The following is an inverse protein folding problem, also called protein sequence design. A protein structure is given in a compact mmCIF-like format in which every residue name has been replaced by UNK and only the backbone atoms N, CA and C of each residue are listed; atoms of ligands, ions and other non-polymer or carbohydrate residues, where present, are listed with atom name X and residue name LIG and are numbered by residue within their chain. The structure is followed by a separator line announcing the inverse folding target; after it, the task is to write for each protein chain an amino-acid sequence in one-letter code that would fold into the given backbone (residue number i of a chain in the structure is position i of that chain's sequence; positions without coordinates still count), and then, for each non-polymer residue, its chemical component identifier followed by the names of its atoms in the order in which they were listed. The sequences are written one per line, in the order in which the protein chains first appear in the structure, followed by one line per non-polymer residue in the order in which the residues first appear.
data_IF_700418641004
#
_entry.id   IF_700418641004
#
_cell.length_a   1.000
_cell.length_b   1.000
_cell.length_c   1.000
_cell.angle_alpha   90.00
_cell.angle_beta   90.00
_cell.angle_gamma   90.00
#
_symmetry.space_group_name_H-M   'P 1'
#
loop_
_entity.id
_entity.type
_entity.pdbx_description
1 polymer ?
#
# COMPACT_ATOMS: atom_id res chain seq x y z
N UNK A 1 14.01 -44.09 -19.72
CA UNK A 1 13.86 -43.82 -18.37
C UNK A 1 15.09 -43.73 -17.86
N UNK A 2 15.70 -42.62 -17.42
CA UNK A 2 17.00 -42.43 -17.10
C UNK A 2 16.83 -42.04 -15.94
N UNK A 3 16.81 -43.41 -14.94
CA UNK A 3 17.11 -42.47 -13.47
C UNK A 3 18.31 -41.72 -13.12
N UNK A 4 18.12 -40.50 -12.73
CA UNK A 4 19.19 -39.93 -12.28
C UNK A 4 19.62 -40.18 -11.25
N UNK A 5 20.97 -40.61 -11.56
CA UNK A 5 22.47 -41.41 -10.99
C UNK A 5 22.53 -40.56 -9.74
N UNK A 6 21.95 -40.61 -8.58
CA UNK A 6 22.34 -39.60 -7.98
C UNK A 6 23.70 -39.78 -6.94
N UNK A 7 24.63 -38.98 -7.48
CA UNK A 7 25.92 -39.61 -7.02
C UNK A 7 26.01 -40.25 -5.04
N UNK A 8 26.51 -41.30 -5.19
CA UNK A 8 27.16 -41.44 -3.69
C UNK A 8 27.28 -40.72 -2.48
N UNK A 9 28.30 -40.00 -3.14
CA UNK A 9 28.86 -38.92 -2.25
C UNK A 9 27.19 -37.68 -1.86
N UNK A 10 25.80 -37.63 -2.38
CA UNK A 10 24.91 -36.93 -2.10
C UNK A 10 24.07 -37.94 -1.32
N UNK A 11 24.02 -38.89 -1.80
CA UNK A 11 23.33 -40.22 -0.45
C UNK A 11 24.04 -40.05 1.07
N UNK A 12 25.58 -39.81 1.01
CA UNK A 12 26.19 -39.76 2.37
C UNK A 12 26.25 -38.27 3.09
N UNK A 13 26.14 -37.10 2.36
CA UNK A 13 25.76 -35.30 2.85
C UNK A 13 23.98 -35.53 2.90
N UNK A 14 23.37 -36.36 2.79
CA UNK A 14 22.17 -36.29 2.84
C UNK A 14 21.98 -37.24 4.42
N UNK A 15 22.64 -38.48 4.35
CA UNK A 15 22.55 -39.30 5.84
C UNK A 15 23.31 -38.59 6.85
N UNK A 16 24.07 -37.63 6.47
CA UNK A 16 25.01 -36.86 7.69
C UNK A 16 23.88 -35.55 8.14
N UNK A 17 23.33 -34.74 7.28
CA UNK A 17 22.15 -34.16 7.66
C UNK A 17 20.35 -34.67 8.43
N UNK A 18 20.51 -35.55 8.11
CA UNK A 18 19.33 -36.71 8.58
C UNK A 18 19.76 -37.14 9.82
N UNK A 19 20.80 -37.86 9.90
CA UNK A 19 21.51 -37.91 11.65
C UNK A 19 21.97 -36.89 11.90
N UNK A 20 21.84 -35.48 11.86
CA UNK A 20 22.50 -34.13 12.49
C UNK A 20 21.07 -33.92 12.96
N UNK A 21 19.96 -33.78 11.88
CA UNK A 21 18.61 -33.48 12.55
C UNK A 21 17.92 -34.36 13.23
N UNK A 22 17.55 -35.81 12.92
CA UNK A 22 17.26 -36.42 14.04
C UNK A 22 18.09 -36.93 15.64
N UNK A 23 19.41 -36.18 15.72
CA UNK A 23 19.45 -35.76 16.68
C UNK A 23 19.55 -34.58 17.94
N UNK A 24 19.66 -33.93 16.75
CA UNK A 24 19.15 -32.00 17.26
C UNK A 24 18.16 -31.02 16.96
N UNK A 25 16.73 -32.42 16.56
CA UNK A 25 15.72 -31.88 16.39
C UNK A 25 15.39 -30.60 17.76
N UNK A 26 15.03 -31.60 18.95
CA UNK A 26 14.27 -30.98 19.93
C UNK A 26 15.41 -29.70 20.50
N UNK A 27 16.63 -29.36 19.85
CA UNK A 27 17.10 -28.16 20.41
C UNK A 27 16.41 -26.77 19.23
N UNK A 28 16.22 -27.18 18.19
CA UNK A 28 15.96 -26.61 16.67
C UNK A 28 14.35 -26.05 16.81
N UNK A 29 13.32 -27.24 17.34
CA UNK A 29 12.51 -26.97 17.06
C UNK A 29 11.30 -26.71 18.15
N UNK A 30 11.52 -26.67 19.35
CA UNK A 30 11.00 -26.27 19.95
C UNK A 30 10.88 -24.13 19.90
N UNK A 31 11.58 -23.73 19.75
CA UNK A 31 11.99 -21.98 19.29
C UNK A 31 11.16 -21.99 18.22
N UNK A 32 11.12 -22.67 17.04
CA UNK A 32 10.51 -22.41 16.12
C UNK A 32 8.97 -23.05 16.16
N UNK A 33 8.35 -23.81 16.71
CA UNK A 33 7.12 -24.42 17.17
C UNK A 33 6.57 -22.94 17.92
N UNK A 34 7.39 -22.50 18.86
CA UNK A 34 7.00 -21.05 19.96
C UNK A 34 7.14 -20.27 19.00
N UNK A 35 7.79 -19.58 18.12
CA UNK A 35 7.26 -18.41 17.18
C UNK A 35 6.13 -18.95 15.96
N UNK A 36 5.62 -20.06 15.44
CA UNK A 36 4.92 -20.34 15.01
C UNK A 36 3.48 -20.50 15.50
N UNK A 37 3.49 -20.85 17.07
CA UNK A 37 2.20 -20.99 17.83
C UNK A 37 1.93 -19.57 18.16
N UNK A 38 3.24 -18.75 18.90
CA UNK A 38 2.94 -17.19 19.01
C UNK A 38 1.98 -16.61 17.73
N UNK A 39 2.35 -16.75 16.64
CA UNK A 39 1.73 -16.30 15.17
C UNK A 39 0.31 -16.57 14.88
N UNK A 40 0.18 -17.71 14.96
CA UNK A 40 -0.77 -18.88 15.39
C UNK A 40 -2.06 -18.04 16.03
N UNK A 41 -1.07 -17.77 17.50
CA UNK A 41 -2.01 -17.33 18.53
C UNK A 41 -2.75 -16.03 18.42
N UNK A 42 -1.76 -14.83 17.89
CA UNK A 42 -2.04 -13.66 17.17
C UNK A 42 -3.24 -13.99 16.22
N UNK A 43 -2.70 -14.83 15.09
CA UNK A 43 -4.04 -14.73 14.09
C UNK A 43 -5.13 -14.80 14.64
N UNK A 44 -5.20 -16.02 15.47
CA UNK A 44 -6.78 -15.79 15.89
C UNK A 44 -7.82 -15.16 16.95
N UNK A 45 -6.39 -14.62 17.85
CA UNK A 45 -6.71 -13.46 18.44
C UNK A 45 -7.07 -12.08 17.62
N UNK A 46 -6.61 -11.89 16.16
CA UNK A 46 -6.75 -10.98 15.26
C UNK A 46 -8.24 -10.91 14.43
N UNK A 47 -8.48 -12.88 14.41
CA UNK A 47 -9.95 -12.79 14.23
C UNK A 47 -10.94 -13.10 14.77
N UNK A 48 -10.90 -12.85 16.04
CA UNK A 48 -11.80 -12.37 17.14
C UNK A 48 -12.21 -11.45 16.77
N UNK A 49 -11.13 -10.65 17.31
CA UNK A 49 -10.88 -8.99 17.29
C UNK A 49 -11.53 -8.54 15.59
N UNK A 50 -11.57 -9.09 14.37
CA UNK A 50 -12.05 -9.04 13.42
C UNK A 50 -13.78 -8.84 13.10
N UNK A 51 -14.78 -9.88 13.24
CA UNK A 51 -15.45 -10.14 13.74
C UNK A 51 -16.16 -8.92 15.08
N UNK A 52 -15.45 -8.78 15.51
CA UNK A 52 -16.37 -7.39 16.66
C UNK A 52 -16.54 -6.07 16.17
N UNK A 53 -16.07 -5.75 14.20
CA UNK A 53 -15.85 -4.83 13.65
C UNK A 53 -16.88 -4.51 13.04
N UNK A 54 -17.84 -3.35 13.19
CA UNK A 54 -18.77 -3.11 11.81
C UNK A 54 -18.64 -2.04 10.88
N UNK A 55 -18.90 -2.25 10.00
CA UNK A 55 -18.44 -2.01 8.99
C UNK A 55 -19.57 -1.20 8.23
N UNK A 56 -19.39 0.26 7.79
CA UNK A 56 -20.08 0.84 6.86
C UNK A 56 -19.65 0.93 5.73
N UNK A 57 -20.89 1.12 4.04
CA UNK A 57 -20.32 1.52 3.16
C UNK A 57 -21.12 2.74 2.78
N UNK A 58 -20.55 3.51 2.48
CA UNK A 58 -20.69 5.18 2.31
C UNK A 58 -20.47 4.92 0.65
N UNK A 59 -21.70 5.25 -0.23
CA UNK A 59 -21.96 5.62 -1.87
C UNK A 59 -21.68 7.15 -1.55
N UNK A 60 -20.78 7.69 -2.35
CA UNK A 60 -20.56 9.01 -2.12
C UNK A 60 -20.90 9.48 -4.15
N UNK A 61 -22.10 10.32 -4.01
CA UNK A 61 -22.22 10.69 -5.37
C UNK A 61 -21.99 12.09 -5.50
N UNK A 62 -21.21 12.53 -6.35
CA UNK A 62 -20.21 14.25 -6.77
C UNK A 62 -21.00 14.78 -7.35
N UNK A 63 -21.22 15.92 -7.20
CA UNK A 63 -22.32 16.88 -7.95
C UNK A 63 -22.08 16.77 -9.13
N UNK A 64 -23.48 17.79 -9.98
CA UNK A 64 -23.12 17.55 -11.37
C UNK A 64 -22.17 19.01 -11.74
N UNK A 65 -21.36 19.58 -10.96
CA UNK A 65 -20.49 20.45 -11.51
C UNK A 65 -19.54 20.44 -10.18
N UNK A 66 -18.44 20.16 -10.16
CA UNK A 66 -17.40 20.04 -9.12
C UNK A 66 -16.33 20.93 -9.96
N UNK A 67 -16.14 22.00 -9.19
CA UNK A 67 -15.14 23.14 -9.24
C UNK A 67 -13.73 22.86 -9.01
N UNK A 68 -13.71 21.94 -8.00
CA UNK A 68 -12.55 21.89 -6.71
C UNK A 68 -11.32 20.85 -7.65
N UNK A 69 -10.27 21.27 -7.27
CA UNK A 69 -9.22 20.48 -7.68
C UNK A 69 -8.63 18.97 -6.81
N UNK A 70 -8.21 18.22 -7.51
CA UNK A 70 -7.70 17.18 -6.57
C UNK A 70 -6.98 17.91 -4.96
N UNK A 71 -6.61 18.55 -4.99
CA UNK A 71 -6.29 19.09 -3.59
C UNK A 71 -7.06 19.06 -2.51
N UNK A 72 -8.82 19.09 -3.18
CA UNK A 72 -9.76 19.50 -2.26
C UNK A 72 -9.53 17.99 -1.13
N UNK A 73 -9.62 16.93 -2.32
CA UNK A 73 -9.25 15.56 -2.08
C UNK A 73 -8.07 14.82 -0.35
N UNK A 74 -7.27 15.88 -1.13
CA UNK A 74 -6.17 15.95 0.17
C UNK A 74 -6.43 16.51 1.57
N UNK A 75 -7.51 17.29 1.65
CA UNK A 75 -7.71 17.82 3.08
C UNK A 75 -8.68 16.80 3.87
N UNK A 76 -9.71 16.25 2.89
CA UNK A 76 -10.68 14.80 2.78
C UNK A 76 -9.59 14.39 3.86
N UNK A 77 -8.50 13.34 3.30
CA UNK A 77 -7.52 12.38 3.60
C UNK A 77 -6.65 12.56 5.09
N UNK A 78 -6.32 14.22 5.37
CA UNK A 78 -5.65 14.84 6.41
C UNK A 78 -6.73 15.10 7.33
N UNK A 79 -7.88 14.69 6.93
CA UNK A 79 -9.22 15.35 8.18
C UNK A 79 -9.39 13.18 8.88
N UNK A 80 -9.32 12.32 7.44
CA UNK A 80 -9.29 10.85 8.15
C UNK A 80 -8.32 10.45 8.53
N UNK A 81 -6.91 11.01 8.21
CA UNK A 81 -5.96 10.51 9.60
C UNK A 81 -6.38 10.63 10.80
N UNK A 82 -7.43 11.34 11.14
CA UNK A 82 -7.67 11.43 12.49
C UNK A 82 -8.23 9.76 12.99
N UNK A 83 -8.59 9.33 12.22
CA UNK A 83 -9.02 7.73 12.54
C UNK A 83 -7.49 7.27 13.04
N UNK A 84 -6.33 7.33 13.23
CA UNK A 84 -4.96 6.79 13.89
C UNK A 84 -5.56 6.61 15.42
N UNK A 85 -4.59 5.31 15.84
CA UNK A 85 -5.05 5.43 17.33
C UNK A 85 -4.16 4.76 17.92
N UNK A 86 -3.46 5.07 19.05
CA UNK A 86 -2.10 4.56 19.08
C UNK A 86 -2.25 3.11 19.96
N UNK A 87 -1.73 2.10 19.77
CA UNK A 87 -2.38 0.99 20.12
C UNK A 87 -0.85 0.48 21.05
N UNK A 88 -1.83 -0.06 22.15
CA UNK A 88 -0.69 0.00 22.85
C UNK A 88 -0.12 -1.72 23.05
N UNK A 89 0.87 -2.02 23.70
CA UNK A 89 1.40 -3.14 23.05
C UNK A 89 1.04 -4.39 24.03
N UNK A 90 0.08 -4.20 25.00
CA UNK A 90 -0.91 -4.98 25.81
C UNK A 90 -1.99 -5.00 24.99
N UNK A 91 -2.65 -4.24 23.74
CA UNK A 91 -4.16 -4.27 23.09
C UNK A 91 -3.47 -5.25 22.20
N UNK A 92 -2.03 -4.93 21.76
CA UNK A 92 -2.00 -5.55 20.86
C UNK A 92 -1.61 -7.22 20.38
N UNK A 93 -0.49 -7.32 21.89
CA UNK A 93 -0.49 -9.07 21.71
C UNK A 93 -1.76 -9.64 22.58
N UNK A 94 -2.60 -9.07 23.64
CA UNK A 94 -3.57 -9.65 24.17
C UNK A 94 -4.62 -9.50 23.55
N UNK A 95 -5.01 -8.52 23.32
CA UNK A 95 -6.78 -8.38 22.44
C UNK A 95 -6.72 -8.63 20.88
N UNK A 96 -5.57 -8.89 20.47
CA UNK A 96 -5.20 -9.14 18.99
C UNK A 96 -5.73 -7.61 18.18
N UNK A 97 -5.53 -6.27 18.92
CA UNK A 97 -6.29 -4.91 18.52
C UNK A 97 -5.57 -4.49 17.13
N UNK A 98 -5.94 -4.24 16.25
CA UNK A 98 -5.08 -3.35 15.23
C UNK A 98 -5.41 -2.68 14.69
N UNK A 99 -4.64 -1.52 13.94
CA UNK A 99 -4.99 -0.49 13.52
C UNK A 99 -6.37 -0.18 12.42
N UNK A 100 -7.13 0.93 12.65
CA UNK A 100 -8.27 1.05 12.01
C UNK A 100 -7.84 1.39 10.66
N UNK A 101 -8.44 0.80 9.41
CA UNK A 101 -8.35 1.31 7.86
C UNK A 101 -9.55 1.82 7.35
N UNK A 102 -9.49 2.11 6.33
CA UNK A 102 -9.93 2.62 5.37
C UNK A 102 -9.94 1.86 3.85
N UNK A 103 -11.32 1.81 3.14
CA UNK A 103 -11.40 1.85 1.56
C UNK A 103 -12.07 2.06 0.98
N UNK A 104 -11.27 3.20 0.19
CA UNK A 104 -11.48 4.03 -0.79
C UNK A 104 -11.52 2.91 -2.44
N UNK A 105 -13.29 3.05 -2.48
CA UNK A 105 -13.31 2.21 -3.92
C UNK A 105 -14.00 2.79 -4.96
N UNK A 106 -13.54 2.60 -6.07
CA UNK A 106 -14.54 3.35 -7.87
C UNK A 106 -14.71 1.55 -8.06
N UNK A 107 -15.99 1.76 -8.06
CA UNK A 107 -16.50 0.63 -8.71
C UNK A 107 -17.64 0.73 -10.12
N UNK A 108 -17.33 -0.13 -11.28
CA UNK A 108 -17.80 0.15 -12.57
C UNK A 108 -18.90 -1.07 -12.73
N UNK A 109 -20.07 -0.92 -12.34
CA UNK A 109 -20.81 -2.13 -12.46
C UNK A 109 -21.76 -2.12 -14.16
N UNK A 110 -21.89 -2.48 -14.96
CA UNK A 110 -22.46 -2.37 -15.92
C UNK A 110 -21.70 -0.95 -16.82
N UNK A 111 -21.05 -0.31 -16.66
CA UNK A 111 -20.30 1.02 -17.15
C UNK A 111 -20.87 2.05 -16.31
N UNK A 112 -21.50 1.50 -15.40
CA UNK A 112 -22.12 3.39 -14.14
C UNK A 112 -20.64 2.75 -12.96
N UNK A 113 -20.15 3.70 -13.03
CA UNK A 113 -18.92 4.43 -12.45
C UNK A 113 -19.71 4.80 -10.90
N UNK A 114 -19.53 4.04 -9.83
CA UNK A 114 -19.57 4.71 -8.60
C UNK A 114 -18.71 4.98 -7.53
N UNK A 115 -18.47 6.13 -6.81
CA UNK A 115 -17.80 5.68 -5.81
C UNK A 115 -18.22 5.50 -4.10
N UNK A 116 -17.23 4.97 -3.60
CA UNK A 116 -17.50 4.46 -2.44
C UNK A 116 -16.50 4.78 -1.47
N UNK A 117 -16.69 4.64 0.07
CA UNK A 117 -15.73 5.13 1.12
C UNK A 117 -16.21 3.84 2.73
N UNK A 118 -15.25 2.77 2.32
CA UNK A 118 -15.79 1.67 3.43
C UNK A 118 -14.77 2.40 4.74
N UNK A 119 -15.76 2.45 6.01
CA UNK A 119 -15.24 2.13 6.80
C UNK A 119 -15.81 1.88 8.38
N UNK A 120 -14.94 1.90 9.67
CA UNK A 120 -15.75 1.50 10.74
C UNK A 120 -16.74 2.11 10.87
N UNK A 121 -18.63 1.99 11.39
CA UNK A 121 -19.22 2.58 12.23
C UNK A 121 -19.03 3.61 12.56
N UNK A 122 -18.11 3.49 13.99
CA UNK A 122 -17.58 4.80 14.67
C UNK A 122 -17.05 5.85 13.81
N UNK A 123 -16.61 5.66 12.59
CA UNK A 123 -15.77 6.66 11.65
C UNK A 123 -16.85 7.02 10.66
N UNK A 124 -17.96 6.95 10.60
CA UNK A 124 -19.04 7.25 9.57
C UNK A 124 -19.12 8.81 9.59
N UNK A 125 -19.13 9.34 10.97
CA UNK A 125 -19.43 10.91 11.22
C UNK A 125 -17.89 11.46 10.65
N UNK A 126 -16.84 10.90 10.92
CA UNK A 126 -15.80 11.73 10.36
C UNK A 126 -15.24 11.81 8.84
N UNK A 127 -16.09 10.53 8.32
CA UNK A 127 -16.01 10.68 6.41
C UNK A 127 -17.05 12.03 6.20
N UNK A 128 -18.33 11.68 6.64
CA UNK A 128 -19.33 12.25 6.27
C UNK A 128 -19.29 14.30 6.35
N UNK A 129 -18.21 14.39 7.35
CA UNK A 129 -18.07 15.50 8.09
C UNK A 129 -16.82 16.34 6.95
N UNK A 130 -15.80 15.52 7.00
CA UNK A 130 -14.65 15.88 6.09
C UNK A 130 -15.04 15.86 4.49
N UNK A 131 -15.49 14.86 3.96
CA UNK A 131 -16.41 14.57 2.90
C UNK A 131 -16.98 16.03 2.35
N UNK A 132 -18.32 16.16 2.98
CA UNK A 132 -19.37 17.68 3.25
C UNK A 132 -18.55 18.45 3.80
N UNK A 133 -17.37 18.99 3.79
CA UNK A 133 -16.47 20.16 4.02
C UNK A 133 -15.47 20.52 2.23
N UNK A 134 -15.27 19.75 1.99
CA UNK A 134 -14.70 19.81 0.47
C UNK A 134 -15.70 19.53 -0.17
N UNK A 135 -16.88 19.22 -0.31
CA UNK A 135 -17.87 18.67 -1.83
C UNK A 135 -19.26 18.87 -0.79
N UNK A 136 -19.91 20.34 -0.12
CA UNK A 136 -20.80 20.43 0.21
C UNK A 136 -22.13 20.31 -0.21
N UNK A 137 -22.47 20.03 -2.09
CA UNK A 137 -22.93 19.84 -3.05
C UNK A 137 -23.18 18.08 -3.47
N UNK A 138 -22.03 17.40 -2.31
CA UNK A 138 -22.05 15.71 -2.89
C UNK A 138 -22.93 15.15 -1.72
N UNK A 139 -23.92 14.12 -1.98
CA UNK A 139 -24.79 13.11 -1.34
C UNK A 139 -23.96 12.16 -0.67
N UNK A 140 -24.07 11.83 0.53
CA UNK A 140 -23.62 10.56 1.05
C UNK A 140 -24.81 9.81 1.70
N UNK A 141 -24.39 8.11 0.84
CA UNK A 141 -25.70 7.35 1.02
C UNK A 141 -25.38 6.22 1.97
N UNK A 142 -25.87 5.52 2.48
CA UNK A 142 -25.21 4.50 2.83
C UNK A 142 -25.94 3.16 2.13
N UNK A 143 -24.87 2.43 1.86
CA UNK A 143 -25.01 1.71 0.06
C UNK A 143 -24.89 0.45 0.60
N UNK A 144 -26.02 -1.37 0.35
CA UNK A 144 -25.24 -2.07 0.73
C UNK A 144 -23.94 -2.47 -0.03
N UNK A 145 -23.52 -3.56 0.19
CA UNK A 145 -21.87 -3.79 -0.74
C UNK A 145 -22.44 -4.58 -1.85
N UNK A 146 -22.21 -3.89 -3.07
CA UNK A 146 -22.13 -4.04 -4.37
C UNK A 146 -21.48 -5.84 -4.81
N UNK A 147 -20.40 -6.10 -3.52
CA UNK A 147 -19.44 -7.24 -4.11
C UNK A 147 -20.52 -8.32 -3.60
N UNK A 148 -21.76 -8.52 -3.37
CA UNK A 148 -22.54 -9.33 -3.27
C UNK A 148 -23.21 -9.68 -4.05
N UNK A 149 -23.32 -8.59 -5.23
CA UNK A 149 -24.08 -8.90 -6.61
C UNK A 149 -22.97 -10.10 -7.35
N UNK A 150 -21.96 -10.41 -7.12
CA UNK A 150 -21.06 -11.57 -8.08
C UNK A 150 -20.92 -12.93 -6.51
N UNK A 151 -21.36 -13.58 -7.23
CA UNK A 151 -21.20 -15.51 -6.45
C UNK A 151 -19.85 -15.56 -5.89
N UNK A 152 -19.89 -16.46 -4.57
CA UNK A 152 -18.30 -16.46 -3.82
C UNK A 152 -17.42 -17.41 -4.42
N UNK A 153 -18.08 -18.55 -4.91
CA UNK A 153 -17.40 -19.51 -5.91
C UNK A 153 -16.14 -18.83 -6.94
N UNK A 154 -16.31 -17.74 -7.31
CA UNK A 154 -15.26 -17.21 -8.29
C UNK A 154 -13.85 -17.76 -8.32
N UNK A 155 -12.83 -17.65 -9.39
CA UNK A 155 -13.53 -18.60 -10.72
C UNK A 155 -14.74 -19.72 -10.68
N UNK A 156 -16.04 -19.81 -11.52
CA UNK A 156 -16.66 -20.45 -11.26
C UNK A 156 -17.37 -20.51 -12.47
N UNK A 157 -18.40 -21.54 -12.86
CA UNK A 157 -19.01 -22.08 -14.24
C UNK A 157 -19.87 -20.45 -15.29
N UNK A 158 -19.73 -19.84 -14.23
CA UNK A 158 -20.67 -18.51 -14.80
C UNK A 158 -19.88 -17.33 -15.13
N UNK A 159 -18.99 -17.10 -14.19
CA UNK A 159 -18.05 -15.97 -13.48
C UNK A 159 -16.48 -16.28 -13.98
N UNK A 160 -15.99 -15.41 -14.69
CA UNK A 160 -14.98 -15.08 -14.82
C UNK A 160 -14.30 -13.94 -13.98
N UNK A 161 -12.60 -14.08 -13.56
CA UNK A 161 -12.01 -13.31 -12.87
C UNK A 161 -10.60 -12.82 -12.92
N UNK A 162 -10.52 -11.48 -13.60
CA UNK A 162 -9.12 -11.08 -13.84
C UNK A 162 -8.60 -9.98 -12.34
N UNK A 163 -7.73 -10.35 -11.84
CA UNK A 163 -7.08 -9.34 -10.53
C UNK A 163 -5.88 -9.17 -10.66
N UNK A 164 -5.44 -8.20 -9.75
CA UNK A 164 -3.84 -7.91 -9.45
C UNK A 164 -4.00 -7.02 -8.26
N UNK A 165 -2.85 -7.15 -7.66
CA UNK A 165 -2.50 -6.14 -6.64
C UNK A 165 -1.50 -5.17 -7.15
N UNK A 166 -1.46 -4.00 -7.07
CA UNK A 166 -0.05 -3.15 -7.60
C UNK A 166 0.63 -2.75 -6.58
N UNK A 167 2.37 -2.93 -6.64
CA UNK A 167 2.95 -2.66 -5.72
C UNK A 167 3.82 -1.49 -6.53
N UNK A 168 4.74 -0.62 -5.65
CA UNK A 168 6.19 0.44 -6.13
C UNK A 168 6.99 -0.65 -6.46
N UNK A 169 7.53 0.05 -7.94
CA UNK A 169 9.34 -0.08 -8.68
C UNK A 169 10.16 0.12 -7.36
N UNK A 170 10.21 1.41 -6.90
CA UNK A 170 11.04 1.77 -5.61
C UNK A 170 10.75 2.36 -4.49
N UNK A 171 11.44 1.84 -3.97
CA UNK A 171 11.49 2.01 -2.50
C UNK A 171 10.49 3.35 -1.97
N UNK A 172 9.45 3.00 -1.10
CA UNK A 172 8.08 3.71 -0.85
C UNK A 172 8.62 5.39 -0.40
N UNK A 173 9.61 6.28 -0.23
CA UNK A 173 10.22 7.96 -0.28
C UNK A 173 10.09 8.45 -1.24
N UNK A 174 10.08 7.44 -2.54
CA UNK A 174 9.65 8.08 -4.03
C UNK A 174 8.62 8.08 -4.42
N UNK A 175 7.77 9.31 -4.64
CA UNK A 175 6.63 9.57 -4.78
C UNK A 175 6.14 9.33 -6.50
N UNK A 176 4.68 8.43 -6.40
CA UNK A 176 4.27 9.08 -7.68
C UNK A 176 3.76 9.96 -8.35
N UNK A 177 3.75 9.75 -9.62
CA UNK A 177 3.15 11.43 -10.72
C UNK A 177 2.30 11.55 -9.83
N UNK A 178 2.29 12.74 -9.37
CA UNK A 178 0.64 13.35 -8.36
C UNK A 178 0.02 14.44 -9.54
N UNK A 179 -1.11 14.52 -8.77
CA UNK A 179 -1.71 15.74 -10.16
C UNK A 179 -1.57 17.12 -9.91
N UNK A 180 -0.36 17.47 -9.27
CA UNK A 180 0.01 18.89 -9.72
C UNK A 180 1.19 18.80 -11.02
N UNK A 181 1.67 17.53 -10.91
CA UNK A 181 1.88 17.48 -12.54
C UNK A 181 0.87 17.39 -13.62
N UNK A 182 -0.29 17.05 -13.61
CA UNK A 182 -1.65 17.28 -14.45
C UNK A 182 -1.89 18.20 -14.75
N UNK A 183 -1.82 19.55 -13.25
CA UNK A 183 -2.38 20.86 -13.61
C UNK A 183 -1.66 21.70 -14.72
N UNK A 184 -2.62 22.09 -15.46
CA UNK A 184 -2.02 23.48 -16.40
C UNK A 184 -2.27 24.63 -15.60
N UNK A 185 -1.94 25.68 -15.87
CA UNK A 185 -2.02 26.98 -15.17
C UNK A 185 -3.85 27.68 -16.18
N UNK A 186 -3.61 26.93 -17.25
CA UNK A 186 -5.31 27.48 -18.13
C UNK A 186 -5.95 25.82 -17.72
N UNK A 187 -7.19 26.56 -17.42
CA UNK A 187 -8.36 25.40 -17.19
C UNK A 187 -8.62 24.56 -17.87
N UNK A 188 -9.04 24.95 -18.74
CA UNK A 188 -9.57 24.32 -20.50
C UNK A 188 -8.18 23.45 -20.60
N UNK A 189 -6.78 23.59 -20.36
CA UNK A 189 -5.77 22.67 -20.63
C UNK A 189 -5.59 21.10 -19.55
N UNK A 190 -6.68 21.48 -18.47
CA UNK A 190 -6.09 20.74 -17.38
C UNK A 190 -6.37 19.38 -17.43
N UNK A 191 -6.00 17.97 -17.57
CA UNK A 191 -6.09 16.63 -17.57
C UNK A 191 -6.58 16.08 -16.37
N UNK A 192 -7.58 15.72 -15.90
CA UNK A 192 -7.67 14.69 -14.73
C UNK A 192 -7.19 13.42 -14.81
N UNK A 193 -6.16 13.14 -13.59
CA UNK A 193 -5.79 11.96 -13.78
C UNK A 193 -6.24 10.58 -13.50
N UNK A 194 -7.98 10.92 -13.08
CA UNK A 194 -8.36 9.52 -13.24
C UNK A 194 -9.59 9.70 -14.54
N UNK A 195 -9.27 10.72 -15.64
CA UNK A 195 -9.96 10.11 -16.91
C UNK A 195 -10.02 8.90 -17.83
N UNK A 196 -8.43 8.22 -17.63
CA UNK A 196 -8.34 7.54 -18.43
C UNK A 196 -9.17 5.92 -17.93
N UNK A 197 -8.98 6.16 -16.62
CA UNK A 197 -9.06 4.79 -15.87
C UNK A 197 -11.39 4.87 -15.95
N UNK A 198 -11.48 6.37 -15.82
CA UNK A 198 -13.14 6.10 -15.83
C UNK A 198 -13.72 6.04 -17.30
N UNK A 199 -12.91 6.43 -17.92
CA UNK A 199 -13.28 5.86 -19.75
C UNK A 199 -12.99 4.51 -20.01
N UNK A 200 -12.07 3.66 -19.45
CA UNK A 200 -12.56 2.01 -19.46
C UNK A 200 -13.34 1.79 -18.79
N UNK A 201 -13.79 1.79 -17.00
CA UNK A 201 -14.92 2.26 -16.43
C UNK A 201 -16.23 2.22 -17.20
N UNK A 202 -16.22 2.89 -17.97
CA UNK A 202 -17.80 3.92 -19.02
C UNK A 202 -18.13 2.71 -20.11
N UNK A 203 -16.78 1.95 -20.61
CA UNK A 203 -16.93 1.28 -22.12
C UNK A 203 -17.19 -0.10 -21.69
N UNK A 204 -17.56 -0.41 -20.10
CA UNK A 204 -18.17 -1.43 -20.02
C UNK A 204 -19.31 -2.24 -20.24
N UNK A 205 -19.90 -2.97 -20.75
CA UNK A 205 -21.34 -3.69 -21.04
C UNK A 205 -21.80 -4.93 -20.11
N UNK A 206 -23.16 -4.61 -20.53
CA UNK A 206 -23.73 -5.79 -19.04
C UNK A 206 -23.14 -7.07 -18.84
N UNK A 207 -23.21 -7.42 -17.34
CA UNK A 207 -22.48 -8.36 -16.60
C UNK A 207 -21.11 -8.11 -16.86
N UNK A 208 -20.23 -6.96 -16.90
CA UNK A 208 -18.88 -6.65 -17.02
C UNK A 208 -19.07 -5.61 -15.07
N UNK A 209 -18.33 -5.97 -14.74
CA UNK A 209 -17.73 -4.78 -13.51
C UNK A 209 -16.01 -4.68 -13.68
N UNK A 210 -15.67 -3.66 -13.33
CA UNK A 210 -14.28 -3.59 -12.80
C UNK A 210 -14.74 -2.83 -11.73
N UNK A 211 -13.85 -3.64 -10.19
CA UNK A 211 -13.16 -2.61 -9.31
C UNK A 211 -11.89 -2.01 -8.83
N UNK A 212 -11.62 -0.69 -8.32
CA UNK A 212 -10.69 -0.50 -7.97
C UNK A 212 -10.62 -0.34 -6.21
N UNK A 213 -9.94 -0.90 -5.68
CA UNK A 213 -9.83 -0.88 -4.15
C UNK A 213 -8.54 -0.13 -4.15
N UNK A 214 -8.42 0.89 -3.08
CA UNK A 214 -7.39 1.53 -2.08
C UNK A 214 -7.43 1.45 -0.79
N UNK A 215 -7.06 0.53 -0.10
CA UNK A 215 -6.99 0.19 1.31
C UNK A 215 -6.20 1.35 1.70
N UNK A 216 -6.40 1.98 2.69
CA UNK A 216 -5.56 3.07 3.45
C UNK A 216 -5.68 2.97 5.06
N UNK A 217 -4.09 2.60 5.60
CA UNK A 217 -4.05 2.36 7.14
C UNK A 217 -3.57 4.41 8.13
N UNK A 218 -4.21 4.68 8.40
CA UNK A 218 -3.31 5.87 8.61
C UNK A 218 -2.11 5.27 9.79
N UNK A 219 -1.04 6.24 9.36
CA UNK A 219 0.10 6.05 10.25
C UNK A 219 0.82 7.24 10.54
N UNK A 220 1.14 7.44 11.70
CA UNK A 220 1.99 8.70 12.76
C UNK A 220 3.22 8.14 12.45
N UNK A 221 3.89 7.89 12.86
CA UNK A 221 5.36 7.60 12.98
C UNK A 221 6.31 6.20 12.04
N UNK A 222 7.86 7.00 11.79
CA UNK A 222 8.19 5.04 11.52
C UNK A 222 8.89 5.47 9.85
N UNK A 223 8.00 6.28 9.37
CA UNK A 223 8.09 6.45 7.98
C UNK A 223 8.77 7.50 7.39
N UNK A 224 8.90 8.84 7.70
CA UNK A 224 9.54 9.78 7.70
C UNK A 224 11.19 10.04 7.76
N UNK A 225 11.23 9.08 8.95
CA UNK A 225 12.54 8.24 9.44
C UNK A 225 13.31 7.74 8.07
N UNK A 226 12.45 7.19 7.31
CA UNK A 226 12.77 6.12 6.44
C UNK A 226 13.37 6.68 5.14
N UNK A 227 12.27 8.09 5.01
CA UNK A 227 12.58 9.13 4.09
C UNK A 227 13.79 9.68 4.14
N UNK A 228 13.79 10.54 5.51
CA UNK A 228 15.13 10.78 5.44
C UNK A 228 16.25 10.22 5.56
N UNK A 229 16.55 9.07 5.49
CA UNK A 229 17.74 7.83 5.44
C UNK A 229 17.73 7.83 3.88
N UNK A 230 16.82 8.02 3.27
CA UNK A 230 17.05 7.67 1.71
C UNK A 230 17.76 8.56 1.22
N UNK A 231 16.83 10.01 1.76
CA UNK A 231 17.21 11.48 1.31
C UNK A 231 18.98 11.57 1.61
N UNK A 232 19.24 10.90 2.70
CA UNK A 232 20.65 10.90 3.37
C UNK A 232 21.63 10.20 2.52
N UNK A 233 21.31 8.95 2.27
CA UNK A 233 22.15 8.06 1.15
C UNK A 233 22.35 8.88 -0.22
N UNK A 234 21.20 9.96 -0.92
CA UNK A 234 21.15 10.18 -2.33
C UNK A 234 21.79 11.29 -2.28
N UNK A 235 22.18 11.95 -0.88
CA UNK A 235 23.05 13.24 -0.54
C UNK A 235 24.32 12.32 -0.29
N UNK A 236 24.83 11.00 -0.27
CA UNK A 236 25.97 10.62 0.66
C UNK A 236 26.38 11.52 1.55
N UNK A 237 25.57 11.61 2.67
CA UNK A 237 25.93 11.86 3.60
C UNK A 237 25.98 10.43 4.26
N UNK A 238 27.22 10.34 5.44
CA UNK A 238 27.54 9.16 6.41
C UNK A 238 26.59 8.80 7.21
N UNK A 239 25.69 7.27 6.63
CA UNK A 239 24.31 7.23 7.77
C UNK A 239 25.07 6.89 8.99
N UNK A 240 24.56 7.29 10.23
CA UNK A 240 24.34 6.23 11.60
C UNK A 240 23.65 5.38 11.61
N UNK A 241 24.61 4.62 11.43
CA UNK A 241 24.37 3.05 11.50
C UNK A 241 23.28 2.62 12.62
N UNK A 242 22.24 2.31 12.94
CA UNK A 242 21.47 1.50 14.39
C UNK A 242 21.76 0.45 14.21
N UNK A 243 23.12 0.68 15.44
CA UNK A 243 24.12 -0.80 15.91
C UNK A 243 22.52 -1.03 16.18
N UNK A 244 22.38 -2.40 15.77
CA UNK A 244 21.23 -3.24 16.86
C UNK A 244 21.64 -3.60 17.93
N UNK A 245 21.10 -4.44 18.96
CA UNK A 245 20.85 -4.62 20.08
C UNK A 245 21.96 -5.76 19.91
N UNK A 246 21.92 -6.96 19.36
CA UNK A 246 22.89 -8.05 19.24
C UNK A 246 24.34 -7.78 18.66
N UNK A 247 24.87 -6.35 17.93
CA UNK A 247 25.58 -6.22 17.06
C UNK A 247 26.34 -5.18 18.55
N UNK A 248 25.82 -4.71 19.38
CA UNK A 248 26.13 -3.60 20.66
C UNK A 248 26.56 -4.75 21.40
N UNK A 249 25.85 -5.91 21.97
CA UNK A 249 26.32 -6.85 22.85
C UNK A 249 27.39 -7.34 22.29
N UNK A 250 27.51 -7.69 21.24
CA UNK A 250 28.99 -8.62 20.34
C UNK A 250 29.90 -7.64 20.26
N UNK A 251 29.89 -6.16 20.13
CA UNK A 251 30.90 -5.35 20.14
C UNK A 251 31.35 -5.25 21.91
N UNK A 252 30.35 -5.26 22.46
CA UNK A 252 30.53 -5.32 23.76
C UNK A 252 31.20 -6.24 24.40
N UNK A 253 31.18 -7.59 24.15
CA UNK A 253 31.98 -8.56 24.21
C UNK A 253 32.71 -9.01 23.92
N UNK A 254 33.54 -8.89 23.07
CA UNK A 254 34.51 -8.65 22.20
C UNK A 254 35.46 -7.50 22.69
N UNK A 255 34.84 -6.69 23.10
CA UNK A 255 36.00 -5.51 23.28
C UNK A 255 36.16 -5.68 24.96
N UNK A 256 35.30 -5.98 25.94
CA UNK A 256 35.89 -6.74 26.96
C UNK A 256 36.47 -7.88 26.75
N UNK A 257 36.94 -8.74 25.89
CA UNK A 257 37.16 -10.30 25.51
C UNK A 257 39.32 -9.42 25.19
N UNK A 258 38.63 -8.53 24.24
CA UNK A 258 40.41 -7.47 24.07
C UNK A 258 40.85 -6.75 24.81
N UNK A 259 40.08 -6.24 25.91
CA UNK A 259 40.96 -5.57 27.42
C UNK A 259 41.51 -6.92 27.92
N UNK A 260 40.94 -7.78 28.28
CA UNK A 260 41.31 -9.21 29.10
C UNK A 260 42.77 -9.63 28.65
N UNK A 261 42.45 -9.82 26.93
CA UNK A 261 43.63 -10.32 26.85
C UNK A 261 44.75 -9.19 26.32
N UNK A 262 44.65 -8.03 26.22
CA UNK A 262 45.58 -6.92 26.89
C UNK A 262 46.51 -6.63 27.78
N UNK A 263 45.40 -7.10 29.33
CA UNK A 263 46.00 -7.06 30.33
C UNK A 263 46.44 -8.69 30.69
N UNK A 264 46.40 -9.63 30.13
CA UNK A 264 47.64 -10.48 30.14
C UNK A 264 48.59 -10.39 29.60
N UNK A 265 48.46 -9.96 28.27
CA UNK A 265 50.03 -9.42 27.57
C UNK A 265 50.94 -8.59 28.55
N UNK A 266 50.22 -7.54 29.46
CA UNK A 266 50.71 -6.66 30.41
C UNK A 266 51.72 -7.23 31.57
N UNK A 267 51.08 -8.70 31.83
CA UNK A 267 51.79 -9.35 32.95
C UNK A 267 53.01 -10.03 32.49
N UNK A 268 53.10 -10.40 30.99
CA UNK A 268 53.99 -11.20 30.62
C UNK A 268 55.20 -10.00 29.90
N UNK A 269 54.78 -9.35 29.51
CA UNK A 269 55.88 -8.04 28.54
C UNK A 269 55.28 -6.40 29.35
N UNK A 270 56.07 -5.85 30.33
CA UNK A 270 55.97 -4.89 31.16
C UNK A 270 55.73 -3.43 29.68
N UNK A 271 56.86 -4.08 28.71
CA UNK A 271 57.01 -2.77 27.86
C UNK A 271 55.98 -2.51 26.75
N UNK A 272 55.03 -2.80 26.63
CA UNK A 272 54.17 -2.63 25.45
C UNK A 272 52.90 -1.37 25.93
N UNK A 273 52.88 0.05 25.43
CA UNK A 273 52.62 0.81 25.92
C UNK A 273 50.99 0.51 25.12
N UNK A 274 50.37 1.57 25.25
CA UNK A 274 49.02 1.41 24.52
C UNK A 274 49.48 1.63 23.63
N UNK A 275 48.29 1.13 22.24
CA UNK A 275 48.26 1.73 21.04
C UNK A 275 48.18 2.86 21.02
N UNK A 276 48.78 3.85 20.40
CA UNK A 276 48.71 5.05 20.10
C UNK A 276 46.85 5.43 19.63
N UNK A 277 45.58 5.31 19.60
CA UNK A 277 44.32 5.73 19.03
C UNK A 277 44.76 6.37 17.93
N UNK A 278 44.25 5.56 16.77
CA UNK A 278 44.30 6.16 15.47
C UNK A 278 43.25 7.14 15.47
N UNK A 279 44.37 8.66 15.33
CA UNK A 279 43.17 9.66 15.00
C UNK A 279 42.21 9.73 14.09
N UNK A 280 40.64 9.32 14.03
CA UNK A 280 39.68 9.35 13.43
C UNK A 280 40.19 11.03 12.52
N UNK A 281 40.19 10.32 10.89
CA UNK A 281 40.69 11.61 10.68
C UNK A 281 39.27 12.58 10.51
N UNK A 282 39.26 13.59 10.83
CA UNK A 282 38.53 14.86 10.85
C UNK A 282 37.65 15.01 9.41
N UNK A 283 36.85 14.27 9.40
CA UNK A 283 36.07 14.24 7.83
C UNK A 283 35.02 15.66 8.02
N UNK A 284 36.10 15.99 7.14
CA UNK A 284 35.32 17.46 6.30
C UNK A 284 33.84 17.37 6.30
N UNK A 285 33.45 18.39 7.35
CA UNK A 285 32.49 18.95 7.45
C UNK A 285 31.91 19.44 6.23
N UNK A 286 31.10 18.91 5.17
CA UNK A 286 31.35 18.90 4.23
C UNK A 286 29.74 19.79 3.87
N UNK A 287 30.30 21.36 3.59
CA UNK A 287 28.75 22.01 3.66
C UNK A 287 28.38 21.44 2.33
N UNK A 288 27.60 21.43 1.94
CA UNK A 288 26.45 21.70 0.93
C UNK A 288 26.54 20.73 -0.62
N UNK A 289 26.76 18.92 0.44
CA UNK A 289 26.68 18.04 -1.06
C UNK A 289 25.69 18.57 -1.77
N UNK A 290 24.65 18.84 -1.60
CA UNK A 290 23.08 19.40 -2.73
C UNK A 290 23.64 20.26 -3.69
N UNK A 291 24.70 20.70 -3.63
CA UNK A 291 25.19 21.94 -4.59
C UNK A 291 25.75 21.06 -5.74
N UNK A 292 26.30 19.82 -5.81
CA UNK A 292 27.26 18.81 -6.26
C UNK A 292 26.49 18.21 -7.30
N UNK A 293 24.88 18.19 -6.50
CA UNK A 293 24.03 17.15 -7.38
C UNK A 293 23.73 17.52 -8.68
N UNK A 294 23.21 16.57 -9.63
CA UNK A 294 23.13 16.75 -10.90
C UNK A 294 21.61 17.61 -10.96
N UNK A 295 20.99 18.38 -11.57
CA UNK A 295 19.71 19.10 -11.83
C UNK A 295 18.31 17.74 -11.85
N UNK A 296 18.61 17.08 -12.11
CA UNK A 296 17.56 15.66 -11.97
C UNK A 296 17.66 15.10 -10.54
N UNK A 297 18.94 15.23 -9.82
CA UNK A 297 18.93 14.21 -8.78
C UNK A 297 18.87 15.76 -7.86
N UNK A 298 18.66 16.79 -7.66
CA UNK A 298 17.82 17.61 -6.94
C UNK A 298 16.28 17.68 -7.28
N UNK A 299 16.19 17.74 -8.09
CA UNK A 299 14.67 17.33 -8.15
C UNK A 299 14.14 16.82 -7.03
N UNK A 300 14.75 14.77 -7.90
CA UNK A 300 13.90 14.03 -6.88
C UNK A 300 14.26 14.09 -5.76
N UNK A 301 15.24 14.27 -4.95
CA UNK A 301 15.45 15.20 -3.78
C UNK A 301 14.59 15.78 -2.70
N UNK A 302 14.39 16.92 -3.76
CA UNK A 302 13.14 17.95 -3.67
C UNK A 302 11.54 17.15 -3.39
N UNK A 303 11.22 16.34 -4.32
CA UNK A 303 10.25 15.50 -4.47
C UNK A 303 10.23 14.46 -3.33
N UNK A 304 11.00 13.78 -3.05
CA UNK A 304 11.53 13.22 -1.80
C UNK A 304 10.72 13.65 -0.38
N UNK A 305 11.19 14.94 -0.33
CA UNK A 305 11.21 15.68 0.98
C UNK A 305 9.98 16.44 0.79
N UNK A 306 9.41 16.74 -0.32
CA UNK A 306 8.28 16.75 0.00
C UNK A 306 7.03 15.97 0.29
N UNK A 307 7.29 14.73 -0.29
CA UNK A 307 6.43 13.79 -0.16
C UNK A 307 6.27 13.11 1.23
N UNK A 308 7.52 12.96 1.60
CA UNK A 308 7.98 12.87 3.22
C UNK A 308 7.09 14.12 4.16
N UNK A 309 6.85 15.60 3.82
CA UNK A 309 6.54 16.32 4.50
C UNK A 309 5.31 15.91 4.74
N UNK A 310 4.21 15.56 4.47
CA UNK A 310 2.75 15.15 4.12
C UNK A 310 2.72 13.89 5.14
N UNK A 311 0.91 13.99 5.08
CA UNK A 311 0.51 12.97 6.27
C UNK A 311 0.99 11.47 5.31
N UNK A 312 0.94 10.61 5.94
CA UNK A 312 1.44 9.36 5.58
C UNK A 312 0.21 8.19 5.57
N UNK A 313 -0.28 7.16 5.05
CA UNK A 313 -1.13 6.20 5.03
C UNK A 313 -0.22 4.86 4.23
N UNK A 314 -0.38 3.63 4.86
CA UNK A 314 0.21 2.58 4.54
C UNK A 314 -1.30 1.53 3.52
N UNK A 315 -1.31 1.61 2.52
CA UNK A 315 -1.58 1.64 1.68
C UNK A 315 -1.53 0.25 0.71
N UNK A 316 -2.31 -0.46 0.47
CA UNK A 316 -2.77 -1.64 -0.96
C UNK A 316 -3.65 -1.25 -1.53
N UNK A 317 -3.49 -1.37 -3.20
CA UNK A 317 -4.12 -1.16 -4.27
C UNK A 317 -4.58 -2.41 -4.99
N UNK A 318 -5.72 -2.76 -5.09
CA UNK A 318 -6.31 -3.53 -5.96
C UNK A 318 -7.09 -3.38 -7.16
N UNK A 319 -6.77 -4.03 -8.34
CA UNK A 319 -8.40 -3.89 -9.31
C UNK A 319 -8.24 -5.57 -9.78
N UNK A 320 -10.02 -5.37 -10.15
CA UNK A 320 -9.73 -6.72 -10.54
C UNK A 320 -10.99 -6.16 -11.24
N UNK A 321 -11.58 -7.41 -12.44
CA UNK A 321 -12.56 -7.23 -13.71
C UNK A 321 -12.40 -8.55 -13.17
N UNK A 322 -14.28 -8.49 -13.40
CA UNK A 322 -15.17 -9.15 -13.39
C UNK A 322 -16.08 -9.52 -14.35
N UNK A 323 -16.30 -10.74 -14.99
CA UNK A 323 -17.23 -10.78 -16.11
C UNK A 323 -18.06 -12.17 -16.26
N UNK A 324 -18.94 -12.55 -16.80
CA UNK A 324 -20.02 -13.59 -17.07
C UNK A 324 -18.89 -14.17 -18.37
N UNK A 325 -18.77 -15.43 -18.09
CA UNK A 325 -17.91 -15.99 -18.58
C UNK A 325 -18.07 -15.78 -20.56
N UNK A 326 -19.76 -15.79 -20.86
CA UNK A 326 -20.16 -15.52 -22.34
C UNK A 326 -19.05 -14.05 -22.95
N UNK A 327 -19.23 -12.92 -21.60
CA UNK A 327 -18.73 -11.71 -22.06
C UNK A 327 -17.48 -11.01 -21.87
N UNK A 328 -16.92 -11.52 -20.86
CA UNK A 328 -15.38 -11.47 -20.78
C UNK A 328 -14.27 -11.20 -21.57
N UNK A 329 -13.72 -10.59 -21.46
CA UNK A 329 -12.82 -9.82 -22.52
C UNK A 329 -11.57 -9.83 -22.01
N UNK A 330 -10.80 -10.61 -23.00
CA UNK A 330 -9.63 -10.77 -22.70
C UNK A 330 -8.50 -9.50 -22.62
N UNK A 331 -8.99 -8.27 -23.51
CA UNK A 331 -8.06 -7.00 -23.49
C UNK A 331 -8.67 -6.13 -22.38
N UNK A 332 -9.29 -6.71 -21.65
CA UNK A 332 -9.94 -5.42 -20.64
C UNK A 332 -9.15 -5.29 -19.86
N UNK A 333 -7.73 -6.41 -18.87
CA UNK A 333 -6.58 -5.97 -18.26
C UNK A 333 -6.02 -5.53 -18.58
N UNK A 334 -5.83 -4.80 -19.92
CA UNK A 334 -4.74 -4.54 -20.47
C UNK A 334 -4.87 -3.00 -20.65
N UNK A 335 -6.26 -2.59 -20.78
CA UNK A 335 -7.00 -1.15 -20.98
C UNK A 335 -6.71 -1.01 -19.20
N UNK A 336 -6.91 -1.32 -18.41
CA UNK A 336 -6.73 -1.36 -16.93
C UNK A 336 -5.05 -0.58 -16.82
N UNK A 337 -4.47 -1.65 -16.97
CA UNK A 337 -3.05 -1.47 -17.02
C UNK A 337 -2.43 -0.05 -17.62
N UNK A 338 -2.51 0.46 -19.03
CA UNK A 338 -2.70 0.98 -19.48
C UNK A 338 -3.32 2.16 -19.10
N UNK A 339 -4.12 2.70 -18.22
CA UNK A 339 -5.07 3.64 -17.15
C UNK A 339 -4.21 3.86 -16.47
N UNK A 340 -3.40 2.63 -15.64
CA UNK A 340 -2.90 2.99 -14.69
C UNK A 340 -1.49 3.26 -14.60
N UNK A 341 -0.89 3.39 -15.85
CA UNK A 341 0.76 3.71 -16.28
C UNK A 341 0.85 5.11 -16.50
N UNK A 342 -0.75 5.76 -16.40
CA UNK A 342 -0.36 7.42 -16.34
C UNK A 342 0.18 7.98 -15.27
N UNK A 343 -0.01 7.30 -13.72
CA UNK A 343 0.77 7.83 -12.78
C UNK A 343 2.17 7.60 -12.72
N UNK A 344 2.55 6.81 -13.90
CA UNK A 344 3.96 6.30 -13.81
C UNK A 344 4.99 7.49 -13.83
N UNK A 345 6.14 8.16 -13.46
CA UNK A 345 7.28 8.80 -13.96
C UNK A 345 8.71 7.81 -13.84
N UNK A 346 9.28 8.32 -14.75
CA UNK A 346 10.49 7.45 -14.79
C UNK A 346 11.79 7.67 -14.15
N UNK A 347 11.50 8.80 -13.38
CA UNK A 347 12.08 9.51 -12.48
C UNK A 347 12.12 9.20 -11.24
N UNK A 348 10.48 9.37 -10.77
CA UNK A 348 10.64 8.87 -9.69
C UNK A 348 9.67 6.98 -9.40
N UNK A 349 8.36 7.09 -9.14
CA UNK A 349 7.85 5.74 -8.89
C UNK A 349 7.19 5.45 -9.72
N UNK A 350 6.81 4.20 -10.18
CA UNK A 350 5.79 3.50 -10.58
C UNK A 350 5.21 2.19 -10.17
N UNK A 351 3.81 2.06 -10.62
CA UNK A 351 2.72 1.17 -10.44
C UNK A 351 3.31 -0.24 -11.24
N UNK A 352 3.34 -1.49 -10.84
CA UNK A 352 4.22 -2.40 -11.20
C UNK A 352 2.80 -3.62 -10.74
N UNK A 353 2.09 -4.66 -11.74
CA UNK A 353 1.80 -5.88 -10.95
C UNK A 353 2.23 -6.47 -10.13
N UNK A 354 1.64 -7.34 -8.91
CA UNK A 354 2.64 -8.15 -8.18
C UNK A 354 2.36 -9.63 -8.50
N UNK A 355 3.43 -10.05 -9.42
CA UNK A 355 3.39 -10.99 -10.17
C UNK A 355 3.45 -12.56 -9.25
N UNK A 356 3.13 -12.22 -7.87
CA UNK A 356 2.96 -13.52 -7.06
C UNK A 356 1.45 -13.71 -7.06
N UNK A 357 0.41 -12.68 -7.20
CA UNK A 357 -1.10 -13.15 -7.01
C UNK A 357 -1.37 -12.72 -8.22
N UNK A 358 -0.91 -12.17 -9.30
CA UNK A 358 -1.82 -11.88 -10.42
C UNK A 358 -1.83 -13.30 -11.26
N UNK A 359 -2.82 -13.64 -12.19
CA UNK A 359 -3.04 -14.94 -12.82
C UNK A 359 -1.66 -14.64 -14.61
N UNK A 360 -1.09 -15.60 -14.10
CA UNK A 360 0.05 -15.48 -15.29
C UNK A 360 0.40 -16.82 -15.84
N UNK A 361 1.16 -16.56 -17.17
CA UNK A 361 1.73 -17.98 -17.56
C UNK A 361 2.80 -18.37 -16.91
N UNK A 362 2.51 -19.59 -16.37
CA UNK A 362 3.75 -20.17 -15.16
C UNK A 362 3.68 -21.52 -15.99
N UNK A 363 5.02 -22.07 -16.28
CA UNK A 363 6.00 -22.92 -16.66
C UNK A 363 5.53 -24.59 -15.77
N UNK A 364 5.08 -24.58 -14.54
CA UNK A 364 4.54 -26.01 -13.63
C UNK A 364 2.83 -24.83 -13.46
N UNK A 365 2.07 -25.96 -13.88
CA UNK A 365 0.53 -26.10 -13.37
C UNK A 365 0.06 -24.83 -13.63
N UNK A 366 -0.31 -24.43 -14.87
CA UNK A 366 -0.57 -22.64 -14.77
C UNK A 366 -2.25 -22.53 -14.56
N UNK A 367 -2.90 -24.09 -14.52
CA UNK A 367 -4.83 -23.53 -14.54
C UNK A 367 -4.61 -23.71 -13.10
N UNK A 368 -4.47 -24.68 -12.20
CA UNK A 368 -4.45 -24.86 -10.96
C UNK A 368 -4.13 -23.57 -10.62
N UNK A 369 -2.89 -23.22 -10.67
CA UNK A 369 -1.92 -22.07 -9.55
C UNK A 369 -3.21 -20.73 -10.34
N UNK A 370 -3.52 -20.40 -11.47
CA UNK A 370 -4.57 -19.09 -12.07
C UNK A 370 -5.54 -19.40 -10.94
N UNK A 371 -6.47 -20.58 -11.21
CA UNK A 371 -7.65 -20.81 -10.86
C UNK A 371 -7.51 -20.49 -8.93
N UNK A 372 -6.27 -20.77 -8.34
CA UNK A 372 -6.25 -20.51 -6.78
C UNK A 372 -5.92 -19.07 -6.87
N UNK A 373 -4.98 -18.29 -7.99
CA UNK A 373 -4.96 -17.12 -7.72
C UNK A 373 -5.82 -16.07 -8.10
N UNK A 374 -7.06 -16.27 -8.84
CA UNK A 374 -7.56 -15.62 -8.99
C UNK A 374 -8.92 -15.78 -7.69
N UNK A 375 -9.27 -17.19 -7.08
CA UNK A 375 -10.26 -17.13 -5.98
C UNK A 375 -9.31 -16.81 -4.93
N UNK A 376 -8.07 -16.29 -4.75
CA UNK A 376 -7.61 -15.50 -3.82
C UNK A 376 -7.79 -14.17 -3.57
N UNK A 377 -8.04 -13.56 -4.90
CA UNK A 377 -8.13 -12.15 -5.30
C UNK A 377 -9.37 -11.60 -5.09
N UNK A 378 -10.49 -12.57 -5.58
CA UNK A 378 -12.27 -12.98 -5.36
C UNK A 378 -12.25 -12.71 -4.09
N UNK A 379 -12.09 -13.52 -3.13
CA UNK A 379 -11.64 -13.63 -1.45
C UNK A 379 -11.45 -12.21 -0.71
N UNK A 380 -9.96 -11.70 -1.22
CA UNK A 380 -9.68 -10.48 -0.56
C UNK A 380 -10.29 -9.37 -0.91
N UNK A 381 -10.62 -9.04 -2.18
CA UNK A 381 -11.57 -8.33 -2.66
C UNK A 381 -12.49 -8.21 -2.03
N UNK A 382 -13.66 -8.96 -1.99
CA UNK A 382 -14.91 -9.19 -1.13
C UNK A 382 -15.17 -8.46 0.88
N UNK A 383 -13.62 -9.17 1.36
CA UNK A 383 -13.84 -8.80 2.32
C UNK A 383 -12.81 -7.42 2.65
N UNK A 384 -12.43 -6.93 1.19
CA UNK A 384 -11.44 -5.85 1.81
C UNK A 384 -10.41 -6.07 2.49
N UNK A 385 -9.56 -7.61 2.49
CA UNK A 385 -8.80 -7.55 3.60
C UNK A 385 -7.42 -6.67 3.10
N UNK A 386 -6.45 -6.20 3.86
CA UNK A 386 -5.28 -5.70 3.35
C UNK A 386 -4.24 -6.24 2.68
N UNK A 387 -3.96 -6.06 1.03
CA UNK A 387 -3.05 -6.29 0.41
C UNK A 387 -2.02 -7.06 0.71
N UNK A 388 -1.04 -7.95 0.14
CA UNK A 388 0.16 -9.02 0.48
C UNK A 388 1.19 -8.20 0.39
N UNK A 389 1.35 -7.19 -0.23
CA UNK A 389 2.21 -5.82 -0.41
C UNK A 389 1.92 -4.65 0.01
N UNK A 390 2.39 -4.00 1.05
CA UNK A 390 1.86 -2.95 1.38
C UNK A 390 3.28 -1.96 1.06
N UNK A 391 2.80 -0.66 0.82
CA UNK A 391 3.56 0.29 0.52
C UNK A 391 3.19 1.61 0.95
N UNK A 392 3.64 3.01 0.92
CA UNK A 392 3.13 3.77 2.17
C UNK A 392 2.95 5.52 0.89
N UNK A 393 1.92 5.78 1.10
CA UNK A 393 1.53 6.53 0.23
C UNK A 393 0.91 8.08 0.98
N UNK A 394 1.48 8.75 1.00
CA UNK A 394 1.14 10.28 1.03
C UNK A 394 -0.30 10.92 0.75
N UNK A 395 -1.14 11.55 1.51
CA UNK A 395 -1.92 12.33 1.03
C UNK A 395 -2.05 12.43 -0.12
N UNK A 396 -1.40 13.03 -1.35
CA UNK A 396 -1.25 13.64 -2.47
C UNK A 396 -1.54 12.64 -3.49
N UNK A 397 -0.77 11.68 -3.47
CA UNK A 397 -0.88 10.25 -3.89
C UNK A 397 -2.15 9.72 -4.11
N UNK A 398 -2.50 9.34 -2.54
CA UNK A 398 -3.94 9.55 -2.39
C UNK A 398 -4.98 10.14 -3.28
N UNK A 399 -4.96 11.80 -2.80
CA UNK A 399 -5.72 12.61 -3.51
C UNK A 399 -5.60 12.05 -5.28
N UNK A 400 -4.72 11.87 -5.85
CA UNK A 400 -4.66 11.88 -7.24
C UNK A 400 -4.70 10.54 -8.00
N UNK A 401 -4.66 9.58 -7.00
CA UNK A 401 -5.61 8.57 -7.68
C UNK A 401 -7.27 7.89 -6.86
N UNK A 402 -7.79 8.96 -6.73
CA UNK A 402 -8.59 9.28 -5.52
C UNK A 402 -9.57 10.27 -5.14
N UNK A 403 -10.39 10.96 -6.22
CA UNK A 403 -10.99 11.79 -5.91
C UNK A 403 -12.14 11.82 -6.70
N UNK A 404 -13.20 13.03 -6.63
CA UNK A 404 -13.95 13.42 -7.63
C UNK A 404 -13.94 14.38 -8.48
N UNK A 405 -14.02 13.32 -9.76
CA UNK A 405 -13.66 14.74 -10.87
C UNK A 405 -14.57 15.75 -11.53
N UNK A 406 -13.78 16.74 -11.85
CA UNK A 406 -14.51 17.74 -12.49
C UNK A 406 -15.24 17.55 -13.51
N UNK A 407 -16.10 17.77 -13.89
CA UNK A 407 -17.14 18.12 -14.69
C UNK A 407 -16.52 18.79 -15.77
N UNK A 408 -15.85 19.50 -16.08
CA UNK A 408 -15.10 20.47 -17.06
C UNK A 408 -13.96 19.58 -17.76
N UNK A 409 -13.48 18.83 -16.76
CA UNK A 409 -11.81 18.21 -16.76
C UNK A 409 -12.47 16.70 -17.36
N UNK A 410 -13.58 15.88 -17.11
CA UNK A 410 -13.65 14.80 -17.28
C UNK A 410 -15.47 14.87 -17.38
N UNK A 411 -15.85 15.07 -19.00
CA UNK A 411 -17.05 14.50 -18.95
C UNK A 411 -17.35 13.04 -18.90
N UNK A 412 -16.72 11.85 -18.27
CA UNK A 412 -17.14 10.62 -18.20
C UNK A 412 -18.38 10.43 -18.00
N UNK A 413 -19.44 10.15 -18.82
CA UNK A 413 -21.15 10.10 -18.69
C UNK A 413 -21.05 8.99 -17.88
N UNK A 414 -20.42 7.64 -17.69
CA UNK A 414 -20.44 7.15 -16.92
C UNK A 414 -20.62 6.92 -15.22
N UNK A 415 -19.76 8.54 -14.75
CA UNK A 415 -19.92 8.53 -13.56
C UNK A 415 -21.60 8.98 -12.80
N UNK A 416 -22.09 8.25 -12.00
CA UNK A 416 -23.11 8.17 -11.60
C UNK A 416 -23.05 9.56 -10.94
N UNK A 417 -23.66 10.97 -11.10
CA UNK A 417 -23.72 12.10 -10.53
C UNK A 417 -25.10 12.58 -9.72
N UNK A 418 -25.41 13.08 -9.18
CA UNK A 418 -26.98 13.65 -8.49
C UNK A 418 -27.11 14.35 -9.71
N UNK A 419 -29.06 13.52 -9.65
CA UNK A 419 -29.76 14.79 -10.20
C UNK A 419 -29.53 16.22 -9.60
N UNK A 420 -29.72 17.44 -10.75
CA UNK A 420 -29.70 18.41 -10.49
C UNK A 420 -30.31 19.25 -9.10
N UNK A 421 -30.25 19.55 -7.85
CA UNK A 421 -31.22 19.98 -7.65
C UNK A 421 -32.04 20.97 -7.42
N UNK A 422 -33.09 20.65 -7.26
CA UNK A 422 -34.64 21.41 -7.69
C UNK A 422 -34.76 22.57 -6.81
N UNK A 423 -34.16 23.53 -6.99
CA UNK A 423 -33.77 25.26 -6.52
C UNK A 423 -34.52 25.26 -5.57
N UNK A 424 -34.33 25.32 -4.50
CA UNK A 424 -35.01 26.03 -3.24
C UNK A 424 -36.10 26.80 -3.59
N UNK A 425 -37.40 26.59 -3.05
CA UNK A 425 -38.45 27.59 -3.73
C UNK A 425 -38.18 29.20 -3.08
N UNK A 426 -38.37 30.06 -3.68
CA UNK A 426 -37.80 31.48 -3.44
C UNK A 426 -38.62 31.81 -2.21
N UNK A 427 -37.90 32.17 -0.78
CA UNK A 427 -38.23 32.54 0.41
C UNK A 427 -39.76 33.61 0.43
N UNK A 428 -39.88 33.91 -0.35
CA UNK A 428 -41.34 34.50 -0.48
C UNK A 428 -42.56 34.61 -1.45
N UNK A 429 -42.72 32.90 -0.51
CA UNK A 429 -44.09 33.11 -0.65
C UNK A 429 -45.52 34.08 -0.58
N UNK A 430 -45.91 34.79 -0.88
CA UNK A 430 -46.93 35.52 -0.91
C UNK A 430 -47.62 34.68 0.09
N UNK A 431 -48.34 34.63 1.26
CA UNK A 431 -49.40 34.60 2.21
C UNK A 431 -50.24 35.53 1.87
N UNK A 432 -51.39 34.86 1.19
CA UNK A 432 -52.57 35.18 0.83
C UNK A 432 -53.55 35.44 2.04
#
# INVERSE_FOLDING_TARGET
MGFLIVPPEFALVVGWLWSFFADWWWLIAPPVFLFFLHDLWLFALRWQYFYTLEWTLLEIRPPQIVERTPQAMEQVFAGLHGMWTNIRPDEKYWKGKVQNWMSCEIASVNGETRFFIRVLSKHRNLVEAHVWAQYPDAEILEADDYTASVPQDIPGATWDLWGTEFVLQKPDGYPIRTYIEFEAPVEERRIDPLSALLEVMGSLGPGEQIWFHIIAEPLFDGWKKQGDELVAKLIGRPQATRKGLIAGVLEATLGEMGKFLLEVLRIGFPQVGPPQAPQKPMRPELPSLMMHLSPGEKLIVEEIERNISKLGFRTGIRVAYLAKREVYKAATPSAIYGAIRQFNSAHLNSFVPNMNVTPSISYLFPKQRNHYRKRYLGRYLRYRLFARRRFIFNIEELATIFHFPGTMVSKAPSVTRMEAKRGEPPQALPTA
#
